data_IF_399189213888
#
_entry.id   IF_399189213888
#
_cell.length_a   1.000
_cell.length_b   1.000
_cell.length_c   1.000
_cell.angle_alpha   90.00
_cell.angle_beta   90.00
_cell.angle_gamma   90.00
#
_symmetry.space_group_name_H-M   'P 1'
#
loop_
_entity.id
_entity.type
_entity.pdbx_description
1 polymer ?
#
# COMPACT_ATOMS: atom_id res chain seq x y z
N UNK A 1 -10.76 -6.48 4.88
CA UNK A 1 -9.56 -6.20 5.85
C UNK A 1 -8.32 -7.19 5.34
N UNK A 2 -7.19 -6.79 5.25
CA UNK A 2 -6.06 -6.77 4.50
C UNK A 2 -5.82 -8.45 5.05
N UNK A 3 -4.90 -9.41 3.68
CA UNK A 3 -4.21 -10.43 3.87
C UNK A 3 -3.39 -11.06 4.85
N UNK A 4 -2.59 -12.05 5.47
CA UNK A 4 -1.60 -12.10 6.55
C UNK A 4 -0.60 -11.43 5.73
N UNK A 5 -0.32 -12.24 4.36
CA UNK A 5 1.09 -11.25 3.71
C UNK A 5 1.45 -9.87 3.72
N UNK A 6 0.08 -8.95 3.53
CA UNK A 6 0.18 -7.45 4.10
C UNK A 6 0.63 -7.34 5.03
N UNK A 7 0.07 -7.66 6.08
CA UNK A 7 0.32 -7.82 7.46
C UNK A 7 1.85 -8.22 8.12
N UNK A 8 2.15 -9.20 7.92
CA UNK A 8 3.81 -9.43 8.06
C UNK A 8 4.64 -8.19 7.59
N UNK A 9 4.39 -7.78 5.97
CA UNK A 9 5.72 -6.53 5.32
C UNK A 9 5.51 -5.98 6.35
N UNK A 10 4.01 -5.20 6.33
CA UNK A 10 4.21 -4.08 7.56
C UNK A 10 4.62 -3.86 8.58
N UNK A 11 3.99 -5.46 9.42
CA UNK A 11 5.18 -5.27 10.62
C UNK A 11 6.64 -5.47 10.56
N UNK A 12 6.78 -6.15 9.31
CA UNK A 12 8.80 -5.82 9.02
C UNK A 12 9.47 -4.96 8.64
N UNK A 13 8.90 -4.04 8.36
CA UNK A 13 9.12 -2.28 8.04
C UNK A 13 9.04 -1.86 9.22
N UNK A 14 8.02 -2.35 10.24
CA UNK A 14 7.94 -1.31 11.14
C UNK A 14 8.76 -1.57 12.24
N UNK A 15 9.51 -2.99 12.31
CA UNK A 15 10.11 -3.40 12.97
C UNK A 15 11.66 -3.77 12.42
N UNK A 16 12.05 -2.27 11.68
CA UNK A 16 13.31 -2.17 10.77
C UNK A 16 13.55 -3.97 10.82
N UNK A 17 13.11 -4.67 10.10
CA UNK A 17 13.61 -5.76 9.16
C UNK A 17 13.89 -5.37 7.87
N UNK A 18 12.43 -4.56 7.24
CA UNK A 18 12.85 -3.84 5.70
C UNK A 18 13.17 -2.71 6.48
N UNK A 19 14.68 -2.64 5.60
CA UNK A 19 15.07 -0.82 5.64
C UNK A 19 16.12 -0.54 4.71
N UNK A 20 16.19 1.05 4.48
CA UNK A 20 16.18 1.82 3.21
C UNK A 20 15.28 2.31 2.31
N UNK A 21 15.79 2.99 2.07
CA UNK A 21 14.26 3.91 1.13
C UNK A 21 13.52 2.94 0.11
N UNK A 22 14.33 2.58 -0.43
CA UNK A 22 14.27 1.93 -1.94
C UNK A 22 13.96 0.61 -1.55
N UNK A 23 14.45 -0.29 -0.59
CA UNK A 23 13.31 -1.69 -0.61
C UNK A 23 12.38 -1.37 0.25
N UNK A 24 11.91 -0.53 1.68
CA UNK A 24 11.03 0.18 2.00
C UNK A 24 9.69 0.17 0.97
N UNK A 25 10.23 1.27 0.13
CA UNK A 25 9.39 1.48 -1.17
C UNK A 25 9.14 0.48 -2.05
N UNK A 26 9.66 -0.67 -2.56
CA UNK A 26 9.86 -1.98 -3.22
C UNK A 26 8.70 -2.83 -2.45
N UNK A 27 8.71 -2.99 -0.93
CA UNK A 27 8.20 -4.04 -0.15
C UNK A 27 6.88 -3.40 0.23
N UNK A 28 6.45 -2.26 0.30
CA UNK A 28 5.60 -1.74 0.50
C UNK A 28 4.60 -1.47 -0.44
N UNK A 29 4.85 -1.17 -1.96
CA UNK A 29 4.49 -1.83 -3.28
C UNK A 29 3.85 -3.36 -3.25
N UNK A 30 4.71 -4.26 -2.99
CA UNK A 30 4.07 -5.46 -2.65
C UNK A 30 3.32 -5.89 -1.64
N UNK A 31 2.96 -5.41 -0.99
CA UNK A 31 2.05 -5.49 -0.05
C UNK A 31 0.76 -5.06 -0.45
N UNK A 32 0.95 -3.43 -0.71
CA UNK A 32 -0.27 -3.20 -1.53
C UNK A 32 -0.99 -3.87 -2.97
N UNK A 33 -0.07 -4.54 -3.46
CA UNK A 33 -0.36 -5.44 -4.87
C UNK A 33 -0.89 -6.93 -4.16
N UNK A 34 -0.12 -7.60 -2.46
CA UNK A 34 -1.16 -8.55 -2.07
C UNK A 34 -2.68 -8.24 -1.60
N UNK A 35 -2.57 -6.69 -1.26
CA UNK A 35 -3.74 -6.54 -0.76
C UNK A 35 -4.94 -6.12 -1.39
N UNK A 36 -4.68 -5.86 -2.60
CA UNK A 36 -5.85 -5.64 -4.37
C UNK A 36 -5.83 -7.53 -4.44
N UNK A 37 -4.84 -7.86 -4.47
CA UNK A 37 -5.03 -9.33 -4.83
C UNK A 37 -5.66 -10.51 -3.72
N UNK A 38 -5.54 -10.12 -2.43
CA UNK A 38 -6.38 -10.90 -1.78
C UNK A 38 -7.58 -9.84 -1.23
N UNK A 39 -8.49 -8.89 -1.71
CA UNK A 39 -9.38 -8.16 -1.45
C UNK A 39 -10.51 -8.82 -1.99
N UNK A 40 -11.54 -8.85 -1.10
CA UNK A 40 -13.08 -9.84 -0.90
C UNK A 40 -14.00 -8.33 -1.13
N UNK A 41 -13.84 -7.23 -1.30
CA UNK A 41 -14.71 -6.10 -1.19
C UNK A 41 -15.77 -5.98 -2.65
N UNK A 42 -16.71 -6.42 -2.28
CA UNK A 42 -18.03 -6.53 -3.38
C UNK A 42 -18.48 -4.96 -3.88
N UNK A 43 -17.65 -4.22 -3.59
CA UNK A 43 -18.07 -2.37 -4.70
C UNK A 43 -16.77 -1.73 -4.78
N UNK A 44 -16.73 -1.16 -5.94
CA UNK A 44 -15.81 -0.34 -6.03
C UNK A 44 -15.87 0.48 -5.03
N UNK A 45 -16.70 1.33 -4.38
CA UNK A 45 -16.55 2.17 -2.96
C UNK A 45 -15.87 1.64 -2.01
N UNK A 46 -15.77 0.33 -1.46
CA UNK A 46 -15.22 -0.18 -0.43
C UNK A 46 -14.20 -0.84 -0.51
N UNK A 47 -13.81 -1.58 -2.05
CA UNK A 47 -12.83 -1.74 -2.71
C UNK A 47 -11.34 -0.06 -2.22
N UNK A 48 -12.29 0.77 -2.91
CA UNK A 48 -11.06 2.24 -3.05
C UNK A 48 -11.06 2.90 -1.14
N UNK A 49 -12.24 2.48 0.14
CA UNK A 49 -11.86 2.72 0.85
C UNK A 49 -10.56 1.51 1.52
N UNK A 50 -10.95 0.52 1.18
CA UNK A 50 -9.62 -0.65 1.57
C UNK A 50 -8.31 0.00 0.97
N UNK A 51 -8.22 0.14 -0.42
CA UNK A 51 -6.97 0.26 -0.79
C UNK A 51 -6.19 1.68 0.11
N UNK A 52 -6.90 2.72 0.17
CA UNK A 52 -6.72 3.92 0.79
C UNK A 52 -6.12 3.41 2.37
N UNK A 53 -7.52 2.82 2.96
CA UNK A 53 -6.89 2.81 4.09
C UNK A 53 -5.27 1.77 4.47
N UNK A 54 -5.23 0.74 3.66
CA UNK A 54 -3.98 -0.10 3.43
C UNK A 54 -3.09 1.09 2.88
N UNK A 55 -2.92 1.60 2.19
CA UNK A 55 -1.95 2.73 1.86
C UNK A 55 -1.41 3.57 2.99
N UNK A 56 -2.62 4.23 3.61
CA UNK A 56 -2.08 4.84 5.29
C UNK A 56 -1.83 4.25 6.31
N UNK A 57 -1.83 3.03 6.33
CA UNK A 57 -1.57 1.80 7.56
C UNK A 57 0.16 1.44 6.82
N UNK A 58 0.65 1.33 5.69
CA UNK A 58 1.88 1.73 5.29
C UNK A 58 2.60 2.90 5.51
N UNK A 59 1.93 3.77 5.09
CA UNK A 59 2.38 5.09 5.54
C UNK A 59 2.82 5.34 6.86
N UNK A 60 2.20 4.74 7.60
CA UNK A 60 2.29 5.11 9.42
C UNK A 60 3.68 4.24 9.98
N UNK A 61 3.88 3.40 8.90
CA UNK A 61 5.30 2.44 8.79
C UNK A 61 6.33 3.34 9.33
N UNK A 62 6.50 4.23 8.83
CA UNK A 62 7.91 4.77 8.70
C UNK A 62 7.49 6.47 7.81
N UNK A 63 6.96 7.64 8.84
CA UNK A 63 5.59 8.45 8.02
C UNK A 63 7.31 9.51 7.82
N UNK A 64 8.28 9.07 7.98
CA UNK A 64 9.00 10.28 7.76
C UNK A 64 9.96 9.78 6.49
N UNK A 65 9.73 8.71 6.23
CA UNK A 65 10.66 8.17 4.48
C UNK A 65 9.82 8.68 3.60
N UNK A 66 10.32 9.64 2.89
CA UNK A 66 9.90 10.38 1.34
C UNK A 66 9.63 9.32 0.07
N UNK A 67 10.76 9.03 -0.14
CA UNK A 67 9.87 7.20 -1.42
C UNK A 67 8.97 6.65 -0.92
N UNK A 68 8.85 6.30 0.29
CA UNK A 68 7.45 5.91 0.60
C UNK A 68 6.29 6.58 0.18
N UNK A 69 6.47 7.54 0.73
CA UNK A 69 5.17 8.92 0.88
C UNK A 69 5.09 9.42 -0.34
N UNK A 70 6.17 9.56 -1.62
CA UNK A 70 6.11 9.75 -2.82
C UNK A 70 5.50 8.53 -3.43
N UNK A 71 5.91 7.13 -3.40
CA UNK A 71 5.60 6.09 -4.48
C UNK A 71 3.69 6.38 -3.95
N UNK A 72 3.24 6.06 -2.45
CA UNK A 72 2.08 5.63 -2.24
C UNK A 72 0.99 7.31 -2.61
N UNK A 73 1.88 8.25 -2.97
CA UNK A 73 0.51 9.11 -3.45
C UNK A 73 0.46 9.49 -4.95
N UNK A 74 1.17 8.58 -5.47
CA UNK A 74 1.43 8.68 -7.54
C UNK A 74 0.20 7.55 -7.30
N UNK A 75 0.89 6.23 -6.42
CA UNK A 75 0.11 5.26 -6.76
C UNK A 75 -1.61 5.38 -6.92
N UNK A 76 -1.92 6.07 -5.64
CA UNK A 76 -3.42 6.64 -4.93
C UNK A 76 -3.78 7.62 -5.98
N UNK A 77 -2.71 8.34 -6.23
CA UNK A 77 -3.49 9.18 -7.58
C UNK A 77 -4.44 8.53 -8.84
N UNK A 78 -3.22 7.89 -9.43
CA UNK A 78 -2.90 6.99 -10.81
C UNK A 78 -4.96 5.96 -10.32
N UNK A 79 -5.13 5.35 -8.87
CA UNK A 79 -5.93 4.47 -8.91
C UNK A 79 -7.10 4.99 -8.80
N UNK A 80 -7.49 6.59 -8.56
CA UNK A 80 -8.50 7.81 -8.47
C UNK A 80 -8.70 7.68 -9.97
N UNK A 81 -7.51 8.36 -10.74
CA UNK A 81 -7.73 8.54 -12.05
C UNK A 81 -8.42 7.30 -13.03
N UNK A 82 -8.47 6.32 -12.67
CA UNK A 82 -8.68 5.10 -14.10
C UNK A 82 -10.27 6.12 -14.63
N UNK A 83 -10.08 6.63 -15.49
CA UNK A 83 -10.29 6.68 -16.83
C UNK A 83 -9.56 5.61 -17.88
N UNK A 84 -10.75 4.60 -18.31
CA UNK A 84 -10.06 3.77 -19.09
C UNK A 84 -9.54 4.52 -20.70
N UNK A 85 -7.93 4.22 -20.72
CA UNK A 85 -7.44 5.22 -21.85
C UNK A 85 -7.07 3.48 -22.69
N UNK A 86 -7.87 3.39 -23.28
CA UNK A 86 -7.66 2.37 -24.77
C UNK A 86 -6.27 2.67 -24.93
#
# INVERSE_FOLDING_TARGET
MPGNRFKSIVRDIKCLKIQGASQVRKWAMKALRWSVRDSRARSLEAFRRELKGNAVTLLRTRPTEPELRTSLRIFLQQANTGSPTV
#
